data_IF_473819188639
#
_entry.id   IF_473819188639
#
_cell.length_a   1.000
_cell.length_b   1.000
_cell.length_c   1.000
_cell.angle_alpha   90.00
_cell.angle_beta   90.00
_cell.angle_gamma   90.00
#
_symmetry.space_group_name_H-M   'P 1'
#
loop_
_entity.id
_entity.type
_entity.pdbx_description
1 polymer ?
#
# COMPACT_ATOMS: atom_id res chain seq x y z
N UNK A 1 -15.34 6.85 60.36
CA UNK A 1 -14.24 6.41 59.26
C UNK A 1 -12.84 6.88 59.57
N UNK A 2 -12.24 7.29 58.94
CA UNK A 2 -10.62 8.36 59.11
C UNK A 2 -10.56 9.46 59.51
N UNK A 3 -11.60 10.28 58.64
CA UNK A 3 -12.30 11.98 59.03
C UNK A 3 -12.27 11.88 60.53
N UNK A 4 -12.48 13.07 60.84
CA UNK A 4 -12.51 13.63 62.13
C UNK A 4 -13.96 14.27 61.87
N UNK A 5 -15.00 13.69 62.88
CA UNK A 5 -16.27 14.50 63.02
C UNK A 5 -16.47 15.87 62.32
N UNK A 6 -15.50 16.99 62.90
CA UNK A 6 -15.17 18.13 63.00
C UNK A 6 -15.05 18.46 61.20
N UNK A 7 -14.09 17.77 60.47
CA UNK A 7 -13.89 17.85 58.87
C UNK A 7 -15.08 17.69 58.32
N UNK A 8 -15.98 16.35 58.92
CA UNK A 8 -16.92 15.56 58.09
C UNK A 8 -18.10 17.39 58.28
N UNK A 9 -18.10 17.56 59.36
CA UNK A 9 -19.50 18.77 59.21
C UNK A 9 -19.23 19.61 58.51
N UNK A 10 -17.75 20.34 58.66
CA UNK A 10 -17.32 21.83 58.63
C UNK A 10 -16.67 21.91 56.88
N UNK A 11 -16.47 21.00 56.81
CA UNK A 11 -15.14 21.00 55.24
C UNK A 11 -16.02 20.35 54.33
N UNK A 12 -16.60 19.06 54.14
CA UNK A 12 -16.62 18.38 53.55
C UNK A 12 -18.62 17.76 53.41
N UNK A 13 -19.05 18.64 54.54
CA UNK A 13 -20.05 18.53 54.60
C UNK A 13 -21.26 16.99 54.87
N UNK A 14 -20.38 16.22 54.96
CA UNK A 14 -20.94 14.83 55.29
C UNK A 14 -21.71 14.53 56.51
N UNK A 15 -22.08 13.22 57.07
CA UNK A 15 -22.32 12.79 57.99
C UNK A 15 -21.72 11.64 59.00
N UNK A 16 -20.73 12.35 60.08
CA UNK A 16 -19.84 11.75 60.72
C UNK A 16 -20.74 9.96 61.55
N UNK A 17 -21.80 10.06 61.11
CA UNK A 17 -22.26 9.02 61.34
C UNK A 17 -22.43 7.80 60.70
N UNK A 18 -22.49 8.35 59.08
CA UNK A 18 -21.80 7.75 57.71
C UNK A 18 -20.66 7.62 57.58
N UNK A 19 -20.21 6.30 57.38
CA UNK A 19 -19.02 5.89 56.87
C UNK A 19 -18.55 6.42 55.25
N UNK A 20 -19.74 6.30 54.74
CA UNK A 20 -20.25 6.79 53.08
C UNK A 20 -21.19 7.55 53.39
N UNK A 21 -21.07 8.54 52.47
CA UNK A 21 -22.17 9.83 52.77
C UNK A 21 -23.48 9.69 52.02
N UNK A 22 -22.63 9.05 50.74
CA UNK A 22 -23.82 9.52 49.64
C UNK A 22 -23.84 7.74 48.82
N UNK A 23 -23.41 6.47 49.24
CA UNK A 23 -23.81 5.48 49.45
C UNK A 23 -23.52 4.71 48.13
N UNK A 24 -22.44 5.23 47.67
CA UNK A 24 -21.86 4.65 46.41
C UNK A 24 -20.88 3.77 46.55
N UNK A 25 -20.42 3.44 47.45
CA UNK A 25 -19.49 2.31 48.15
C UNK A 25 -18.11 2.50 48.74
N UNK A 26 -18.00 3.75 48.57
CA UNK A 26 -16.68 4.24 48.96
C UNK A 26 -16.76 4.85 50.13
N UNK A 27 -15.32 4.92 51.24
CA UNK A 27 -15.86 6.15 52.69
C UNK A 27 -15.54 7.50 52.18
N UNK A 28 -16.45 8.42 52.73
CA UNK A 28 -16.12 9.49 52.88
C UNK A 28 -14.14 9.72 52.67
N UNK A 29 -13.42 8.95 53.62
CA UNK A 29 -12.16 9.49 53.88
C UNK A 29 -11.32 9.15 52.73
N UNK A 30 -11.73 7.70 52.06
CA UNK A 30 -11.01 7.69 50.39
C UNK A 30 -11.08 8.50 49.48
N UNK A 31 -12.68 8.54 49.37
CA UNK A 31 -13.33 9.82 48.53
C UNK A 31 -12.10 11.29 48.13
N UNK A 32 -12.18 11.42 49.62
CA UNK A 32 -11.71 13.09 49.77
C UNK A 32 -9.81 12.73 49.55
N UNK A 33 -9.77 11.97 50.25
CA UNK A 33 -7.86 11.57 50.61
C UNK A 33 -7.02 11.00 49.42
N UNK A 34 -7.88 10.39 48.37
CA UNK A 34 -7.01 8.97 47.52
C UNK A 34 -7.68 9.30 46.08
N UNK A 35 -9.03 9.57 46.46
CA UNK A 35 -9.75 9.48 45.06
C UNK A 35 -10.60 11.11 44.29
N UNK A 36 -10.26 12.39 44.91
CA UNK A 36 -10.32 13.84 45.02
C UNK A 36 -11.99 13.41 44.61
N UNK A 37 -13.11 12.42 44.63
CA UNK A 37 -14.16 12.79 44.47
C UNK A 37 -15.15 13.67 45.18
N UNK A 38 -16.01 13.97 45.35
CA UNK A 38 -17.10 14.80 46.30
C UNK A 38 -17.70 13.53 46.76
N UNK A 39 -17.79 13.15 48.30
CA UNK A 39 -18.33 12.70 49.19
C UNK A 39 -19.87 12.55 49.36
N UNK A 40 -20.27 13.84 48.76
CA UNK A 40 -21.94 13.84 48.64
C UNK A 40 -22.16 13.10 47.58
N UNK A 41 -21.99 13.02 46.37
CA UNK A 41 -21.96 13.00 45.07
C UNK A 41 -21.90 11.28 44.36
N UNK A 42 -22.70 10.92 44.29
CA UNK A 42 -22.32 8.99 43.50
C UNK A 42 -21.75 8.84 42.27
N UNK A 43 -21.77 9.82 41.65
CA UNK A 43 -20.95 10.34 40.51
C UNK A 43 -20.64 11.68 40.03
N UNK A 44 -19.28 11.46 40.60
CA UNK A 44 -18.40 12.93 40.62
C UNK A 44 -18.45 13.36 39.43
N UNK A 45 -18.05 13.12 38.32
CA UNK A 45 -17.51 13.00 37.29
C UNK A 45 -19.28 13.12 36.17
N UNK A 46 -20.10 13.16 36.81
CA UNK A 46 -21.39 13.20 35.61
C UNK A 46 -21.47 12.48 34.61
N UNK A 47 -20.67 11.06 34.63
CA UNK A 47 -20.71 10.16 33.49
C UNK A 47 -21.66 9.18 33.42
N UNK A 48 -22.41 8.97 34.75
CA UNK A 48 -23.40 8.15 34.46
C UNK A 48 -23.31 6.47 35.24
N UNK A 49 -21.80 6.47 35.49
CA UNK A 49 -20.90 5.36 36.29
C UNK A 49 -20.80 6.16 37.62
N UNK A 50 -21.42 5.50 39.03
CA UNK A 50 -20.98 5.41 40.23
C UNK A 50 -19.46 5.34 40.74
N UNK A 51 -19.22 6.13 41.26
CA UNK A 51 -17.33 6.28 41.75
C UNK A 51 -17.22 5.05 41.62
N UNK A 52 -17.76 4.57 42.82
CA UNK A 52 -17.62 3.29 43.55
C UNK A 52 -17.80 2.21 42.71
N UNK A 53 -17.72 2.15 41.39
CA UNK A 53 -17.83 1.68 40.20
C UNK A 53 -17.36 1.92 39.10
N UNK A 54 -16.71 3.19 38.99
CA UNK A 54 -15.68 3.48 37.94
C UNK A 54 -14.24 3.93 38.06
N UNK A 55 -13.62 3.12 37.13
CA UNK A 55 -12.38 3.33 37.18
C UNK A 55 -11.61 4.26 37.15
N UNK A 56 -12.22 5.18 36.40
CA UNK A 56 -11.83 7.09 36.47
C UNK A 56 -12.93 7.96 37.27
N UNK A 57 -13.02 7.64 38.32
CA UNK A 57 -14.26 8.78 39.17
C UNK A 57 -14.30 10.10 39.07
N UNK A 58 -13.24 10.80 38.35
CA UNK A 58 -12.51 12.15 37.97
C UNK A 58 -12.62 12.47 36.79
N UNK A 59 -12.80 12.01 35.82
CA UNK A 59 -12.38 12.06 34.48
C UNK A 59 -13.73 11.19 33.68
N UNK A 60 -14.74 11.80 32.91
CA UNK A 60 -15.62 11.79 32.63
C UNK A 60 -15.14 10.37 30.93
N UNK A 61 -15.88 9.50 30.62
CA UNK A 61 -15.05 8.34 30.21
C UNK A 61 -15.35 8.78 28.79
N UNK A 62 -15.93 9.78 28.64
CA UNK A 62 -15.57 10.41 26.79
C UNK A 62 -14.43 10.80 26.51
N UNK A 63 -13.31 11.57 27.65
CA UNK A 63 -12.10 12.38 26.88
C UNK A 63 -11.27 11.19 26.55
N UNK A 64 -11.42 9.99 27.31
CA UNK A 64 -10.34 8.65 26.91
C UNK A 64 -10.57 8.18 25.44
N UNK A 65 -11.43 7.89 25.35
CA UNK A 65 -12.47 7.53 24.03
C UNK A 65 -11.63 8.55 23.07
N UNK A 66 -12.29 9.77 23.06
CA UNK A 66 -12.00 10.86 21.89
C UNK A 66 -10.30 10.53 21.99
N UNK A 67 -9.42 10.37 22.57
CA UNK A 67 -7.89 10.75 22.74
C UNK A 67 -8.04 9.73 22.22
N UNK A 68 -8.09 8.01 22.16
CA UNK A 68 -7.95 7.33 21.41
C UNK A 68 -8.08 7.66 20.09
N UNK A 69 -9.64 7.92 19.94
CA UNK A 69 -10.14 7.55 18.52
C UNK A 69 -9.45 8.99 17.42
N UNK A 70 -8.53 10.10 18.10
CA UNK A 70 -7.70 11.25 17.33
C UNK A 70 -6.34 10.44 17.17
N UNK A 71 -5.96 9.45 18.01
CA UNK A 71 -4.73 8.55 17.46
C UNK A 71 -4.70 7.98 16.89
N UNK A 72 -6.22 6.84 16.08
CA UNK A 72 -6.12 6.18 15.41
C UNK A 72 -6.40 6.78 13.88
N UNK A 73 -7.08 8.28 14.27
CA UNK A 73 -7.00 8.83 13.36
C UNK A 73 -5.87 9.28 12.31
N UNK A 74 -5.16 9.96 13.07
CA UNK A 74 -4.23 10.30 13.22
C UNK A 74 -3.02 9.16 12.42
N UNK A 75 -2.98 7.90 13.19
CA UNK A 75 -2.24 6.92 12.71
C UNK A 75 -2.81 5.87 11.49
N UNK A 76 -4.32 6.11 10.98
CA UNK A 76 -4.99 6.12 9.93
C UNK A 76 -4.51 6.95 8.29
N UNK A 77 -4.40 8.15 8.99
CA UNK A 77 -3.71 9.02 7.93
C UNK A 77 -2.26 9.08 7.31
N UNK A 78 -1.48 8.43 8.59
CA UNK A 78 0.18 8.71 8.41
C UNK A 78 0.23 7.23 7.55
N UNK A 79 -0.50 5.86 7.61
CA UNK A 79 -0.81 4.87 7.14
C UNK A 79 -1.40 5.12 5.69
N UNK A 80 -2.08 6.09 5.21
CA UNK A 80 -2.23 6.12 3.89
C UNK A 80 -1.46 6.90 3.04
N UNK A 81 -0.73 7.92 3.65
CA UNK A 81 0.26 8.67 3.33
C UNK A 81 1.72 8.33 2.94
N UNK A 82 1.78 6.99 3.76
CA UNK A 82 2.93 5.94 3.86
C UNK A 82 2.36 5.14 2.30
N UNK A 83 1.32 4.41 2.50
CA UNK A 83 1.20 3.28 1.30
C UNK A 83 0.84 4.05 0.08
N UNK A 84 0.77 5.95 -0.54
CA UNK A 84 0.51 6.19 -1.61
C UNK A 84 2.04 6.79 -1.82
N UNK A 85 3.23 6.64 -0.91
CA UNK A 85 4.50 6.64 -1.09
C UNK A 85 5.39 5.90 -1.37
N UNK A 86 4.98 4.53 -0.75
CA UNK A 86 6.07 3.31 -0.96
C UNK A 86 5.00 2.71 -1.36
N UNK A 87 4.25 1.94 -2.42
CA UNK A 87 3.27 1.35 -2.68
C UNK A 87 2.95 1.80 -3.98
N UNK A 88 3.90 1.33 -5.16
CA UNK A 88 4.01 1.86 -6.29
C UNK A 88 3.15 0.39 -7.11
N UNK A 89 2.51 0.51 -7.75
CA UNK A 89 1.14 -0.06 -8.19
C UNK A 89 2.44 -1.25 -9.50
N UNK A 90 2.69 -2.27 -9.31
CA UNK A 90 3.19 -2.68 -10.54
C UNK A 90 2.11 -3.59 -11.36
N UNK A 91 2.17 -2.67 -12.58
CA UNK A 91 1.19 -2.69 -13.59
C UNK A 91 2.31 -3.86 -14.24
N UNK A 92 2.02 -5.05 -14.04
CA UNK A 92 2.51 -6.18 -15.03
C UNK A 92 0.99 -6.62 -16.34
N UNK A 93 1.08 -5.82 -16.78
CA UNK A 93 0.32 -6.00 -18.34
C UNK A 93 0.85 -7.48 -18.78
N UNK A 94 0.67 -8.89 -19.56
CA UNK A 94 1.59 -9.68 -20.22
C UNK A 94 0.74 -9.20 -20.97
N UNK A 95 1.37 -8.87 -22.32
CA UNK A 95 1.26 -9.37 -24.14
C UNK A 95 1.31 -9.86 -24.33
N UNK A 96 0.09 -10.89 -25.05
CA UNK A 96 0.10 -11.94 -25.90
C UNK A 96 0.75 -11.47 -26.94
N UNK A 97 2.22 -11.76 -27.65
CA UNK A 97 1.96 -11.51 -29.05
C UNK A 97 1.82 -12.63 -30.03
N UNK A 98 0.47 -12.30 -30.81
CA UNK A 98 0.43 -12.92 -31.86
C UNK A 98 1.17 -12.49 -33.31
N UNK A 99 1.78 -13.12 -33.41
CA UNK A 99 2.58 -12.82 -35.05
C UNK A 99 2.57 -14.12 -35.57
N UNK A 100 2.34 -13.95 -36.94
CA UNK A 100 2.71 -14.77 -38.45
C UNK A 100 4.10 -13.81 -38.63
N UNK A 101 4.81 -15.27 -39.02
CA UNK A 101 6.19 -15.29 -39.42
C UNK A 101 7.26 -15.87 -38.89
N UNK A 102 7.25 -16.88 -37.31
CA UNK A 102 7.43 -17.81 -36.65
C UNK A 102 7.50 -18.72 -37.37
N UNK A 103 8.74 -19.86 -37.09
CA UNK A 103 8.77 -21.39 -37.28
C UNK A 103 7.50 -22.00 -36.08
N UNK A 104 7.45 -23.38 -35.96
CA UNK A 104 6.65 -23.66 -35.57
C UNK A 104 8.33 -24.10 -34.58
N UNK A 105 7.30 -23.61 -32.89
CA UNK A 105 7.93 -23.53 -32.05
C UNK A 105 8.69 -22.46 -31.75
N UNK A 106 8.45 -21.62 -32.63
CA UNK A 106 9.20 -20.03 -31.77
C UNK A 106 7.83 -19.72 -31.26
N UNK A 107 8.19 -18.54 -30.09
CA UNK A 107 7.39 -18.07 -29.58
C UNK A 107 8.42 -16.46 -29.43
N UNK A 108 7.30 -15.29 -28.87
CA UNK A 108 7.73 -14.11 -28.60
C UNK A 108 6.97 -13.87 -27.37
N UNK A 109 7.54 -13.16 -26.23
CA UNK A 109 6.49 -12.59 -25.36
C UNK A 109 6.40 -11.37 -25.02
N UNK A 110 5.82 -10.67 -24.71
CA UNK A 110 6.55 -9.17 -24.55
C UNK A 110 6.01 -8.64 -23.03
N UNK A 111 6.46 -8.35 -21.92
CA UNK A 111 5.92 -8.22 -21.00
C UNK A 111 6.72 -6.51 -21.14
N UNK A 112 6.17 -5.99 -19.63
CA UNK A 112 6.12 -4.28 -19.45
C UNK A 112 6.30 -4.37 -17.58
N UNK A 113 7.21 -3.25 -16.93
CA UNK A 113 7.39 -2.93 -15.94
C UNK A 113 7.22 -1.46 -15.78
N UNK A 114 6.61 -0.46 -14.79
CA UNK A 114 6.83 0.60 -14.50
C UNK A 114 7.89 1.08 -12.96
N UNK A 115 8.69 1.95 -13.18
CA UNK A 115 9.53 2.20 -12.52
C UNK A 115 10.06 3.02 -11.86
N UNK A 116 9.76 4.17 -11.15
CA UNK A 116 10.17 5.70 -11.21
C UNK A 116 9.85 6.24 -12.19
N UNK A 117 8.87 6.48 -12.78
CA UNK A 117 8.41 7.13 -14.37
C UNK A 117 9.23 6.84 -15.16
N UNK A 118 9.84 5.82 -15.65
CA UNK A 118 10.31 4.86 -16.70
C UNK A 118 9.41 3.24 -16.83
N UNK A 119 9.10 2.87 -18.01
CA UNK A 119 8.50 2.08 -18.37
C UNK A 119 9.27 1.23 -19.20
N UNK A 120 9.61 -0.05 -18.28
CA UNK A 120 10.90 -0.99 -18.84
C UNK A 120 10.00 -1.95 -19.59
N UNK A 121 10.34 -2.45 -20.83
CA UNK A 121 9.55 -3.34 -21.55
C UNK A 121 10.93 -4.52 -21.61
N UNK A 122 10.40 -5.85 -21.49
CA UNK A 122 11.47 -7.14 -21.78
C UNK A 122 10.26 -7.64 -22.80
N UNK A 123 11.02 -8.01 -23.59
CA UNK A 123 10.76 -8.90 -24.91
C UNK A 123 11.67 -10.06 -24.76
N UNK A 124 10.77 -11.27 -24.72
CA UNK A 124 11.29 -12.10 -24.56
C UNK A 124 11.18 -13.43 -25.71
N UNK A 125 12.29 -13.75 -26.47
CA UNK A 125 12.23 -14.16 -27.59
C UNK A 125 13.29 -15.57 -27.16
N UNK A 126 11.75 -16.79 -27.82
CA UNK A 126 11.99 -18.01 -27.30
C UNK A 126 12.41 -18.87 -28.55
N UNK A 127 13.55 -19.78 -28.70
CA UNK A 127 13.35 -20.72 -29.99
C UNK A 127 13.29 -21.83 -29.32
N UNK A 128 12.10 -22.17 -29.72
CA UNK A 128 11.68 -23.95 -29.54
C UNK A 128 12.07 -24.51 -31.15
N UNK A 129 12.90 -24.21 -32.07
CA UNK A 129 13.14 -25.18 -33.08
C UNK A 129 14.23 -25.55 -33.11
N UNK A 130 14.58 -26.44 -34.13
CA UNK A 130 15.26 -27.53 -33.97
C UNK A 130 16.79 -26.36 -34.67
N UNK A 131 16.68 -25.25 -35.16
CA UNK A 131 17.20 -24.31 -35.93
C UNK A 131 17.54 -22.57 -35.05
N UNK A 132 18.97 -22.35 -35.27
CA UNK A 132 19.53 -21.12 -34.29
C UNK A 132 18.31 -20.05 -35.22
N UNK A 133 18.28 -18.98 -34.36
CA UNK A 133 18.05 -17.50 -35.09
C UNK A 133 19.01 -16.76 -34.83
N UNK A 134 19.68 -16.05 -36.16
CA UNK A 134 21.08 -15.42 -36.10
C UNK A 134 20.53 -14.21 -36.14
N UNK A 135 21.77 -13.32 -35.58
CA UNK A 135 21.61 -11.64 -35.33
C UNK A 135 20.30 -10.81 -35.49
N UNK A 136 19.86 -11.52 -34.39
CA UNK A 136 18.53 -10.83 -33.67
C UNK A 136 18.24 -9.85 -33.17
N UNK A 137 17.61 -9.20 -33.52
CA UNK A 137 17.09 -7.56 -33.62
C UNK A 137 15.96 -7.18 -32.87
N UNK A 138 15.69 -6.47 -31.76
CA UNK A 138 14.46 -6.25 -31.36
C UNK A 138 14.37 -4.79 -31.21
N UNK A 139 13.22 -4.19 -31.91
CA UNK A 139 13.00 -2.45 -32.26
C UNK A 139 11.82 -2.56 -31.93
N UNK A 140 11.35 -1.92 -31.02
CA UNK A 140 10.49 -0.85 -30.27
C UNK A 140 10.44 0.64 -30.00
N UNK A 141 9.19 1.30 -30.57
CA UNK A 141 8.64 2.39 -30.39
C UNK A 141 7.26 2.71 -29.70
N UNK A 142 6.76 3.60 -28.89
CA UNK A 142 5.89 4.23 -28.84
C UNK A 142 5.51 5.95 -29.38
N UNK A 143 4.84 5.41 -30.72
CA UNK A 143 5.06 6.97 -31.17
C UNK A 143 4.01 8.01 -30.97
N UNK A 144 3.02 7.29 -29.95
CA UNK A 144 1.86 8.23 -29.65
C UNK A 144 2.35 9.04 -27.90
N UNK A 145 3.61 8.89 -27.27
CA UNK A 145 4.14 9.14 -26.54
C UNK A 145 5.06 9.85 -26.59
N UNK A 146 6.20 9.16 -27.42
CA UNK A 146 7.69 9.61 -27.99
C UNK A 146 8.15 9.25 -28.98
N UNK A 147 9.02 10.20 -29.95
CA UNK A 147 9.40 10.04 -31.39
C UNK A 147 10.69 8.72 -31.27
N UNK A 148 11.20 8.47 -30.11
CA UNK A 148 12.21 7.33 -29.41
C UNK A 148 12.02 6.13 -30.26
N UNK A 149 12.82 5.58 -30.95
CA UNK A 149 12.77 4.27 -31.66
C UNK A 149 13.84 3.62 -30.62
N UNK A 150 13.71 2.68 -30.10
CA UNK A 150 14.92 1.74 -29.32
C UNK A 150 15.09 0.26 -30.11
N UNK A 151 16.24 0.07 -30.25
CA UNK A 151 16.69 -1.09 -30.61
C UNK A 151 17.70 -1.93 -29.95
N UNK A 152 17.62 -2.95 -29.61
CA UNK A 152 18.27 -4.30 -28.97
C UNK A 152 18.90 -5.31 -29.64
N UNK A 153 19.93 -5.37 -29.77
CA UNK A 153 21.31 -6.72 -30.58
C UNK A 153 20.78 -7.51 -29.10
N UNK A 154 20.52 -9.10 -29.53
CA UNK A 154 20.47 -10.72 -28.92
C UNK A 154 21.53 -11.07 -29.58
N UNK A 155 21.98 -11.11 -31.13
CA UNK A 155 22.75 -11.65 -31.31
C UNK A 155 22.17 -12.80 -31.83
N UNK A 156 22.57 -14.24 -31.43
CA UNK A 156 22.58 -15.59 -31.83
C UNK A 156 21.37 -16.07 -30.67
N UNK A 157 20.48 -16.30 -31.32
CA UNK A 157 19.38 -17.40 -29.98
C UNK A 157 19.17 -18.77 -30.42
N UNK A 158 20.03 -19.83 -29.58
CA UNK A 158 20.34 -21.01 -29.86
C UNK A 158 18.83 -21.86 -29.80
N UNK A 159 19.01 -22.96 -30.54
CA UNK A 159 17.83 -23.89 -30.14
C UNK A 159 17.28 -24.21 -28.75
N UNK A 160 15.75 -24.63 -28.68
CA UNK A 160 15.57 -24.63 -27.24
C UNK A 160 16.34 -23.38 -26.52
N UNK A 161 16.47 -22.21 -26.54
CA UNK A 161 16.93 -21.27 -25.70
C UNK A 161 16.04 -20.33 -25.42
N UNK A 162 16.12 -19.45 -24.79
CA UNK A 162 15.53 -18.24 -24.28
C UNK A 162 16.22 -16.50 -24.15
N UNK A 163 16.16 -15.58 -24.95
CA UNK A 163 17.12 -14.34 -24.71
C UNK A 163 15.90 -13.44 -24.49
N UNK A 164 16.75 -12.30 -23.66
CA UNK A 164 15.56 -11.68 -23.25
C UNK A 164 16.41 -9.98 -23.69
N UNK A 165 15.47 -9.17 -23.98
CA UNK A 165 15.81 -7.80 -24.57
C UNK A 165 15.03 -6.99 -23.28
N UNK A 166 15.92 -5.80 -23.14
CA UNK A 166 15.41 -5.29 -22.21
C UNK A 166 15.36 -3.82 -22.39
N UNK A 167 14.61 -2.59 -22.42
CA UNK A 167 14.16 -1.62 -23.67
C UNK A 167 13.34 -0.75 -22.94
N UNK A 168 13.88 0.41 -21.90
CA UNK A 168 13.87 1.26 -21.64
C UNK A 168 13.54 2.83 -22.01
N UNK A 169 12.14 3.13 -21.72
CA UNK A 169 11.39 4.30 -22.36
C UNK A 169 11.27 5.56 -20.87
N UNK A 170 11.73 6.20 -21.15
CA UNK A 170 11.22 7.60 -20.15
C UNK A 170 9.39 8.38 -20.46
N UNK A 171 8.85 7.94 -19.93
CA UNK A 171 7.23 8.55 -20.16
C UNK A 171 6.69 9.28 -18.97
N UNK A 172 5.58 10.45 -19.51
CA UNK A 172 4.99 10.97 -18.34
C UNK A 172 3.96 10.11 -17.95
N UNK A 173 3.89 9.89 -16.60
CA UNK A 173 3.05 9.91 -15.45
C UNK A 173 1.79 9.63 -16.31
N UNK A 174 0.76 8.60 -16.50
CA UNK A 174 -0.74 8.60 -16.67
C UNK A 174 -0.60 9.05 -18.26
N UNK A 175 0.50 8.40 -18.86
CA UNK A 175 0.28 8.87 -20.46
C UNK A 175 -0.40 7.40 -20.50
N UNK A 176 -0.88 7.25 -21.39
CA UNK A 176 -1.96 6.24 -22.55
C UNK A 176 -1.26 5.88 -23.99
N UNK A 177 -0.59 5.44 -24.05
CA UNK A 177 -0.34 4.72 -25.94
C UNK A 177 -0.46 3.48 -26.07
N UNK A 178 0.35 3.26 -27.69
CA UNK A 178 0.32 2.15 -27.98
C UNK A 178 1.62 1.48 -28.09
N UNK A 179 1.74 0.81 -27.34
CA UNK A 179 3.57 -0.12 -27.98
C UNK A 179 3.56 -0.78 -29.37
N UNK A 180 4.27 -0.58 -30.31
CA UNK A 180 4.74 -0.98 -31.46
C UNK A 180 5.97 -1.25 -31.74
N UNK A 181 6.14 -2.61 -32.16
CA UNK A 181 7.60 -3.19 -32.67
C UNK A 181 7.61 -4.85 -33.46
N UNK A 182 8.88 -4.88 -33.77
CA UNK A 182 9.13 -6.01 -34.59
C UNK A 182 10.43 -6.73 -34.20
N UNK A 183 10.47 -7.95 -34.24
CA UNK A 183 11.84 -8.69 -34.52
C UNK A 183 12.08 -9.22 -35.29
N UNK A 184 13.60 -9.01 -35.67
CA UNK A 184 14.16 -8.80 -36.93
C UNK A 184 15.12 -9.98 -36.64
N UNK A 185 15.61 -11.27 -37.75
CA UNK A 185 16.38 -11.99 -37.18
C UNK A 185 16.88 -12.76 -38.81
N UNK A 186 18.30 -13.37 -38.92
CA UNK A 186 18.43 -13.85 -39.83
C UNK A 186 18.01 -15.70 -39.91
N UNK A 187 17.64 -16.53 -40.75
CA UNK A 187 17.47 -18.09 -40.77
C UNK A 187 18.73 -18.56 -40.80
N UNK A 188 19.16 -19.89 -40.56
CA UNK A 188 20.02 -20.56 -41.08
C UNK A 188 20.65 -20.57 -42.92
N UNK A 189 19.61 -20.13 -43.57
CA UNK A 189 19.81 -20.06 -44.86
C UNK A 189 19.79 -18.81 -45.17
N UNK A 190 20.04 -18.30 -44.17
CA UNK A 190 20.71 -16.57 -44.63
C UNK A 190 19.43 -16.09 -45.20
N UNK A 191 17.99 -16.26 -44.96
CA UNK A 191 16.95 -15.42 -45.30
C UNK A 191 16.72 -14.69 -44.14
N UNK A 192 16.52 -13.45 -44.59
CA UNK A 192 15.92 -11.99 -43.23
C UNK A 192 14.39 -12.53 -43.17
N UNK A 193 14.17 -12.48 -41.84
CA UNK A 193 12.85 -12.99 -41.31
C UNK A 193 12.36 -11.46 -40.39
N UNK A 194 10.85 -10.87 -41.16
CA UNK A 194 10.49 -9.85 -39.73
C UNK A 194 9.27 -10.19 -39.40
N UNK A 195 9.17 -10.23 -38.09
CA UNK A 195 8.35 -10.63 -37.28
C UNK A 195 7.51 -9.56 -37.04
N UNK A 196 6.50 -9.15 -37.15
CA UNK A 196 5.65 -8.01 -36.43
C UNK A 196 4.77 -8.43 -35.32
N UNK A 197 5.32 -7.58 -34.08
CA UNK A 197 4.58 -7.15 -32.65
C UNK A 197 3.08 -7.19 -32.76
N UNK A 198 2.20 -7.45 -32.56
CA UNK A 198 0.95 -7.06 -32.14
C UNK A 198 1.00 -5.94 -31.42
N UNK A 199 0.57 -4.74 -31.75
CA UNK A 199 0.36 -3.51 -30.89
C UNK A 199 -0.50 -3.40 -29.71
N UNK A 200 -0.19 -3.18 -28.52
CA UNK A 200 -0.43 -3.27 -27.26
C UNK A 200 -0.63 -1.79 -26.46
N UNK A 201 -2.00 -2.12 -25.81
CA UNK A 201 -1.80 -0.35 -25.38
C UNK A 201 -1.19 -0.16 -23.86
N UNK A 202 -0.53 0.70 -23.41
CA UNK A 202 -0.09 0.98 -22.00
C UNK A 202 -0.50 1.83 -21.55
N UNK A 203 0.01 2.09 -20.39
CA UNK A 203 -0.26 2.90 -19.36
C UNK A 203 0.81 3.44 -18.44
N UNK A 204 1.31 4.60 -18.39
CA UNK A 204 2.80 4.80 -17.94
C UNK A 204 2.10 5.22 -16.54
#
# INVERSE_FOLDING_TARGET
DLLSDGAEVYTYLTDPRLADSDADGIDDYREVMVLGTDPNNQDSDQDGILDGQDFLPTIHWIFPIAGIIALLFVAAVGVRRFRDTYMVEEFVTKADPASLGLEPGMDIAVEYKIRDGHVIFGVVVRNGSDNPMQNVQVVLGVPDLTDAIKTENLGTVESDSVSVAEIQFELQPGAEGELVGMVEYDSVEGEHKVVNLKPVRIVA
#
